data_IF_329830566724
#
_entry.id   IF_329830566724
#
_cell.length_a   1.000
_cell.length_b   1.000
_cell.length_c   1.000
_cell.angle_alpha   90.00
_cell.angle_beta   90.00
_cell.angle_gamma   90.00
#
_symmetry.space_group_name_H-M   'P 1'
#
loop_
_entity.id
_entity.type
_entity.pdbx_description
1 polymer ?
#
# COMPACT_ATOMS: atom_id res chain seq x y z
N UNK A 1 -0.51 10.67 -3.64
CA UNK A 1 -0.97 9.72 -2.96
C UNK A 1 -0.43 10.78 -1.52
N UNK A 2 -0.51 10.27 -0.43
CA UNK A 2 -0.95 10.61 1.39
C UNK A 2 -0.36 10.33 2.51
N UNK A 3 0.60 10.83 2.76
CA UNK A 3 0.99 10.34 4.12
C UNK A 3 0.84 10.90 5.34
N UNK A 4 0.60 10.24 6.54
CA UNK A 4 0.45 10.77 7.65
C UNK A 4 0.45 9.55 8.92
N UNK A 5 0.36 9.93 9.98
CA UNK A 5 0.00 8.90 11.09
C UNK A 5 -0.94 8.60 11.07
N UNK A 6 -1.57 7.91 11.72
CA UNK A 6 -2.67 7.00 11.62
C UNK A 6 -3.81 7.64 12.55
N UNK A 7 -2.79 8.36 13.70
CA UNK A 7 -4.35 8.76 14.35
C UNK A 7 -4.89 10.64 13.87
N UNK A 8 -4.38 10.69 12.82
CA UNK A 8 -4.31 11.98 12.10
C UNK A 8 -5.08 11.44 10.71
N UNK A 9 -5.34 10.12 10.28
CA UNK A 9 -6.09 10.02 8.67
C UNK A 9 -6.86 10.25 9.06
N UNK A 10 -8.05 10.13 10.08
CA UNK A 10 -9.36 10.72 9.78
C UNK A 10 -9.99 12.02 9.45
N UNK A 11 -8.77 12.85 9.86
CA UNK A 11 -8.63 14.59 9.92
C UNK A 11 -8.78 14.87 8.50
N UNK A 12 -8.16 14.05 7.67
CA UNK A 12 -7.85 14.86 6.26
C UNK A 12 -7.93 13.83 5.22
N UNK A 13 -9.19 14.18 4.04
CA UNK A 13 -9.57 13.43 3.16
C UNK A 13 -9.63 12.13 2.99
N UNK A 14 -10.50 11.35 2.23
CA UNK A 14 -11.39 10.06 2.25
C UNK A 14 -11.62 9.38 3.42
N UNK A 15 -12.76 10.30 3.77
CA UNK A 15 -14.08 10.10 4.68
C UNK A 15 -14.79 9.03 4.01
N UNK A 16 -14.70 8.21 2.77
CA UNK A 16 -15.41 7.05 2.84
C UNK A 16 -15.21 6.04 3.96
N UNK A 17 -16.66 5.20 3.91
CA UNK A 17 -17.17 4.23 4.70
C UNK A 17 -15.94 3.23 4.46
N UNK A 18 -15.21 2.95 3.10
CA UNK A 18 -13.99 1.66 3.11
C UNK A 18 -13.19 2.43 3.91
N UNK A 19 -12.63 3.28 3.66
CA UNK A 19 -11.42 4.00 3.88
C UNK A 19 -11.72 4.02 5.54
N UNK A 20 -12.52 4.42 6.42
CA UNK A 20 -13.06 4.54 7.89
C UNK A 20 -12.49 2.58 8.13
N UNK A 21 -13.56 2.11 7.82
CA UNK A 21 -12.62 0.77 8.45
C UNK A 21 -11.80 0.13 8.34
N UNK A 22 -11.19 0.25 7.28
CA UNK A 22 -9.79 0.01 7.15
C UNK A 22 -8.80 0.63 8.43
N UNK A 23 -9.17 2.01 8.52
CA UNK A 23 -8.17 2.84 9.76
C UNK A 23 -8.69 2.37 10.54
N UNK A 24 -10.21 2.08 11.36
CA UNK A 24 -10.83 1.28 12.63
C UNK A 24 -9.64 -0.03 12.86
N UNK A 25 -9.54 -0.72 11.69
CA UNK A 25 -8.87 -1.80 11.62
C UNK A 25 -7.91 -2.00 12.13
N UNK A 26 -6.78 -0.87 11.13
CA UNK A 26 -6.05 -0.55 12.10
C UNK A 26 -5.60 0.24 13.19
N UNK A 27 -6.19 0.56 14.18
CA UNK A 27 -6.29 1.40 15.09
C UNK A 27 -7.02 0.14 16.29
N UNK A 28 -7.91 -0.55 15.81
CA UNK A 28 -8.19 -1.96 16.98
C UNK A 28 -7.47 -2.89 16.68
N UNK A 29 -6.16 -3.37 16.87
CA UNK A 29 -6.16 -4.24 16.85
C UNK A 29 -4.44 -3.85 16.52
N UNK A 30 -3.56 -5.73 17.68
CA UNK A 30 -2.26 -5.26 18.05
C UNK A 30 -1.88 -5.59 16.93
N UNK A 31 -1.77 -5.32 16.25
CA UNK A 31 -0.97 -5.34 15.17
C UNK A 31 0.23 -6.33 14.90
N UNK A 32 1.48 -5.79 15.98
CA UNK A 32 2.37 -6.90 16.11
C UNK A 32 2.31 -7.76 16.42
N UNK A 33 0.96 -8.53 16.48
CA UNK A 33 0.53 -10.03 16.96
C UNK A 33 -0.15 -10.55 16.34
N UNK A 34 -0.46 -10.05 15.57
CA UNK A 34 -1.08 -10.64 14.31
C UNK A 34 -0.33 -11.21 13.36
N UNK A 35 -0.68 -12.90 13.26
CA UNK A 35 -0.36 -14.04 11.97
C UNK A 35 0.02 -13.23 10.86
N UNK A 36 1.20 -13.74 9.45
CA UNK A 36 0.90 -12.81 8.36
C UNK A 36 0.16 -13.83 7.85
N UNK A 37 -0.47 -12.87 6.60
CA UNK A 37 -1.71 -13.65 6.08
C UNK A 37 -3.17 -12.33 5.58
N UNK A 38 -3.76 -12.85 5.22
CA UNK A 38 -4.60 -12.44 4.61
C UNK A 38 -6.58 -12.16 5.48
N UNK A 39 -6.66 -11.05 5.61
CA UNK A 39 -7.71 -10.36 6.55
C UNK A 39 -9.22 -9.63 6.09
N UNK A 40 -10.17 -10.38 5.75
CA UNK A 40 -11.08 -9.94 5.54
C UNK A 40 -11.47 -8.85 6.34
N UNK A 41 -11.74 -7.65 6.15
CA UNK A 41 -12.05 -6.68 6.92
C UNK A 41 -14.05 -5.93 6.67
N UNK A 42 -13.93 -6.40 5.43
CA UNK A 42 -15.27 -5.76 4.52
C UNK A 42 -15.89 -6.85 3.61
N UNK A 43 -15.37 -8.14 3.68
CA UNK A 43 -15.69 -8.75 2.43
C UNK A 43 -14.26 -8.45 1.64
N UNK A 44 -14.91 -8.88 0.58
CA UNK A 44 -13.83 -8.79 -0.59
C UNK A 44 -13.51 -6.85 -0.95
N UNK A 45 -14.44 -6.08 -0.58
CA UNK A 45 -13.80 -5.03 -0.76
C UNK A 45 -12.50 -3.90 0.02
N UNK A 46 -12.64 -4.86 1.14
CA UNK A 46 -11.47 -4.14 2.24
C UNK A 46 -10.67 -5.48 2.86
N UNK A 47 -9.62 -5.53 2.22
CA UNK A 47 -8.73 -6.28 2.89
C UNK A 47 -7.45 -6.24 3.35
N UNK A 48 -6.86 -6.68 4.72
CA UNK A 48 -5.70 -6.22 4.97
C UNK A 48 -4.72 -7.64 4.53
N UNK A 49 -3.10 -7.58 4.24
CA UNK A 49 -2.70 -8.16 3.88
C UNK A 49 -1.56 -8.15 4.76
N UNK A 50 -1.42 -9.38 5.87
CA UNK A 50 -0.30 -8.79 7.15
C UNK A 50 1.22 -9.71 6.35
N UNK A 51 2.59 -9.14 6.36
CA UNK A 51 3.42 -9.50 5.66
C UNK A 51 4.60 -9.11 6.40
N UNK A 52 5.55 -9.81 6.95
CA UNK A 52 6.95 -10.03 7.23
C UNK A 52 7.93 -10.16 6.21
N UNK A 53 8.74 -9.14 6.08
CA UNK A 53 9.98 -9.77 5.03
C UNK A 53 11.73 -8.74 5.78
N UNK A 54 12.45 -9.63 4.99
CA UNK A 54 13.92 -8.53 4.94
C UNK A 54 13.58 -7.14 3.75
N UNK A 55 13.77 -6.56 3.93
CA UNK A 55 13.44 -5.34 2.51
C UNK A 55 14.57 -5.48 1.12
N UNK A 56 14.35 -5.80 0.58
CA UNK A 56 15.21 -5.74 -0.90
C UNK A 56 15.97 -4.77 -1.15
N UNK A 57 16.86 -4.39 -1.76
CA UNK A 57 17.85 -3.83 -3.02
C UNK A 57 16.43 -2.85 -4.10
N UNK A 58 16.45 -1.59 -4.35
CA UNK A 58 15.95 -1.11 -4.96
C UNK A 58 16.13 -1.72 -6.73
N UNK A 59 16.90 -1.69 -6.53
CA UNK A 59 17.04 -2.67 -8.18
C UNK A 59 16.71 -4.31 -8.28
N UNK A 60 15.89 -4.54 -7.43
CA UNK A 60 15.28 -6.03 -7.22
C UNK A 60 13.57 -6.09 -7.06
N UNK A 61 13.04 -4.58 -6.85
CA UNK A 61 11.99 -4.09 -7.09
C UNK A 61 11.58 -3.42 -8.13
N UNK A 62 10.08 -3.47 -8.47
CA UNK A 62 9.58 -2.92 -9.30
C UNK A 62 8.13 -1.62 -9.46
N UNK A 63 8.47 -0.82 -10.04
CA UNK A 63 7.16 -0.04 -9.99
C UNK A 63 5.74 -0.44 -10.10
N UNK A 64 4.80 -0.52 -9.68
CA UNK A 64 3.51 -1.38 -9.88
C UNK A 64 2.38 0.03 -9.39
N UNK A 65 1.01 -0.66 -10.05
CA UNK A 65 -0.04 0.41 -9.48
C UNK A 65 -1.02 -0.37 -9.82
N UNK A 66 -2.25 -0.35 -9.40
CA UNK A 66 -3.54 -0.61 -9.17
C UNK A 66 -4.72 -0.22 -10.04
N UNK A 67 -5.88 -0.25 -10.54
CA UNK A 67 -6.98 0.67 -11.35
C UNK A 67 -8.22 0.36 -10.39
N UNK A 68 -8.26 -1.00 -9.66
CA UNK A 68 -9.41 -1.25 -8.81
C UNK A 68 -9.19 -0.62 -7.33
N UNK A 69 -8.25 -1.29 -7.01
CA UNK A 69 -7.78 -0.81 -5.34
C UNK A 69 -6.90 0.25 -5.36
N UNK A 70 -7.41 1.05 -4.01
CA UNK A 70 -6.32 2.00 -3.14
C UNK A 70 -5.39 1.19 -2.01
N UNK A 71 -4.59 1.73 -2.03
CA UNK A 71 -3.46 1.13 -1.12
C UNK A 71 -3.51 1.74 0.30
N UNK A 72 -3.56 1.39 1.18
CA UNK A 72 -3.07 1.67 2.49
C UNK A 72 -1.85 1.06 3.14
N UNK A 73 -0.92 1.63 3.28
CA UNK A 73 0.13 0.86 3.63
C UNK A 73 0.95 1.57 4.97
N UNK A 74 0.86 0.31 5.65
CA UNK A 74 1.34 0.38 7.88
C UNK A 74 2.03 -0.08 7.85
N UNK A 75 3.02 0.99 7.87
CA UNK A 75 4.86 0.23 9.05
C UNK A 75 4.18 -0.40 10.38
N UNK A 76 4.02 -1.24 10.45
CA UNK A 76 3.96 -2.06 11.92
C UNK A 76 5.21 -1.63 12.80
N UNK A 77 6.51 -2.21 11.91
CA UNK A 77 7.57 -2.68 12.85
C UNK A 77 8.78 -2.15 11.52
N UNK A 78 9.89 -1.52 12.16
CA UNK A 78 10.55 -1.76 11.62
C UNK A 78 10.66 -0.15 9.88
N UNK A 79 11.56 -0.06 9.13
CA UNK A 79 11.69 0.66 8.30
C UNK A 79 11.51 0.46 6.91
N UNK A 80 10.90 0.88 6.26
CA UNK A 80 11.15 0.44 4.63
C UNK A 80 11.03 1.98 3.50
N UNK A 81 12.30 1.71 2.76
CA UNK A 81 11.97 2.96 1.70
C UNK A 81 10.80 2.60 0.61
N UNK A 82 9.98 3.64 -0.29
CA UNK A 82 9.19 3.51 -1.09
C UNK A 82 10.15 4.47 -1.99
N UNK A 83 9.92 3.82 -3.27
CA UNK A 83 9.92 4.59 -4.30
C UNK A 83 8.55 5.25 -5.34
N UNK A 84 8.42 6.43 -5.16
CA UNK A 84 7.68 7.09 -5.80
C UNK A 84 7.43 7.53 -6.70
N UNK A 85 6.51 8.12 -7.64
CA UNK A 85 6.10 9.01 -8.87
C UNK A 85 4.48 8.88 -9.18
N UNK A 86 4.56 9.92 -10.13
CA UNK A 86 3.43 9.97 -10.65
C UNK A 86 2.88 8.99 -12.18
N UNK A 87 1.71 8.31 -11.98
CA UNK A 87 1.52 7.05 -13.04
C UNK A 87 1.88 7.65 -14.19
N UNK A 88 1.76 8.86 -14.13
CA UNK A 88 1.03 9.44 -16.24
C UNK A 88 2.33 9.31 -16.80
N UNK A 89 2.90 9.17 -18.11
CA UNK A 89 4.13 8.78 -18.50
C UNK A 89 4.86 7.37 -18.56
N UNK A 90 4.53 6.87 -17.22
CA UNK A 90 4.90 5.74 -17.43
C UNK A 90 4.49 4.79 -18.57
N UNK A 91 5.91 3.96 -18.85
CA UNK A 91 5.69 2.72 -19.67
C UNK A 91 5.41 1.19 -19.04
N UNK A 92 4.28 0.78 -19.19
CA UNK A 92 3.86 -0.54 -18.81
C UNK A 92 4.72 -1.51 -19.29
N UNK A 93 5.54 -2.31 -18.32
CA UNK A 93 5.73 -3.08 -18.63
C UNK A 93 5.18 -5.14 -19.16
N UNK A 94 4.00 -5.22 -18.08
CA UNK A 94 3.96 -6.15 -17.66
C UNK A 94 2.10 -5.55 -17.11
N UNK A 95 1.24 -6.35 -17.33
CA UNK A 95 0.08 -6.16 -16.71
C UNK A 95 -0.72 -7.88 -16.20
N UNK A 96 -1.36 -7.78 -15.17
CA UNK A 96 -2.21 -8.59 -14.48
C UNK A 96 -3.14 -8.75 -13.66
N UNK A 97 -4.12 -8.16 -14.43
CA UNK A 97 -5.82 -7.92 -14.39
C UNK A 97 -6.56 -8.81 -13.55
N UNK A 98 -5.99 -10.04 -12.87
CA UNK A 98 -6.99 -10.84 -12.14
C UNK A 98 -6.17 -10.18 -10.76
N UNK A 99 -4.76 -9.35 -10.47
CA UNK A 99 -4.61 -9.09 -9.32
C UNK A 99 -4.89 -7.80 -9.38
N UNK A 100 -5.59 -7.12 -10.06
CA UNK A 100 -5.18 -6.00 -10.16
C UNK A 100 -3.97 -5.33 -9.93
N UNK A 101 -2.98 -5.22 -10.73
CA UNK A 101 -1.29 -5.01 -10.94
C UNK A 101 -0.68 -5.12 -11.83
N UNK A 102 -0.88 -3.79 -12.31
CA UNK A 102 0.18 -2.93 -13.57
C UNK A 102 1.92 -2.45 -13.39
N UNK A 103 2.83 -3.73 -13.43
CA UNK A 103 4.26 -3.42 -13.48
C UNK A 103 4.73 -2.43 -14.66
N UNK A 104 5.90 -1.43 -13.95
CA UNK A 104 6.72 -0.17 -15.10
C UNK A 104 7.64 -0.95 -15.19
N UNK A 105 8.13 0.05 -16.00
CA UNK A 105 9.32 0.14 -16.40
C UNK A 105 10.20 1.22 -15.09
N UNK A 106 11.38 0.88 -14.79
CA UNK A 106 11.83 1.67 -13.75
C UNK A 106 12.24 3.02 -14.43
N UNK A 107 11.19 4.26 -13.96
CA UNK A 107 11.59 4.86 -14.54
C UNK A 107 13.21 6.23 -14.02
N UNK A 108 13.36 7.18 -15.07
CA UNK A 108 14.67 7.68 -14.56
C UNK A 108 14.68 8.82 -13.68
N UNK A 109 14.12 9.05 -12.83
CA UNK A 109 12.78 10.05 -12.14
C UNK A 109 11.99 9.50 -11.12
N UNK A 110 12.43 9.46 -9.52
CA UNK A 110 11.40 9.26 -8.79
C UNK A 110 11.74 9.89 -7.75
N UNK A 111 10.55 10.51 -6.82
CA UNK A 111 10.67 10.72 -5.47
C UNK A 111 10.87 9.12 -4.41
N UNK A 112 11.16 9.95 -3.04
CA UNK A 112 11.28 8.39 -2.06
C UNK A 112 10.68 8.70 -1.20
N UNK A 113 9.84 7.83 0.03
CA UNK A 113 9.54 8.08 1.31
C UNK A 113 10.38 7.42 1.72
N UNK A 114 10.36 6.86 2.77
CA UNK A 114 11.02 6.65 4.31
C UNK A 114 10.52 6.46 5.59
#
# INVERSE_FOLDING_TARGET
>A
MFFTNIKLAKKYNYLDEKFLKAYDWLESHDLKSLPVGKYEIAGSDVVANVQEYTTLKVEEKKFEAHDKFFDIQYLVEGVEFFGICDREGLKVKETKPENDVLFFKTPDIYGHVI
#
